data_IF_486913323770
#
_entry.id   IF_486913323770
#
_cell.length_a   1.000
_cell.length_b   1.000
_cell.length_c   1.000
_cell.angle_alpha   90.00
_cell.angle_beta   90.00
_cell.angle_gamma   90.00
#
_symmetry.space_group_name_H-M   'P 1'
#
loop_
_entity.id
_entity.type
_entity.pdbx_description
1 polymer ?
#
# COMPACT_ATOMS: atom_id res chain seq x y z
N UNK A 1 73.31 5.16 -12.11
CA UNK A 1 73.17 6.32 -12.97
C UNK A 1 71.99 7.34 -12.52
N UNK A 2 71.44 7.87 -12.20
CA UNK A 2 71.84 9.78 -11.64
C UNK A 2 70.70 10.39 -12.19
N UNK A 3 69.82 10.81 -11.49
CA UNK A 3 69.25 11.91 -11.62
C UNK A 3 70.17 13.26 -11.76
N UNK A 4 69.35 14.46 -11.82
CA UNK A 4 67.61 15.36 -12.66
C UNK A 4 68.04 16.55 -13.76
N UNK A 5 67.10 17.02 -13.99
CA UNK A 5 67.20 18.64 -14.23
C UNK A 5 65.61 18.67 -14.68
N UNK A 6 65.24 19.61 -14.13
CA UNK A 6 65.52 21.23 -13.69
C UNK A 6 65.16 22.28 -14.46
N UNK A 7 63.85 22.55 -14.39
CA UNK A 7 63.47 23.76 -15.06
C UNK A 7 62.89 24.79 -13.95
N UNK A 8 63.00 25.80 -14.20
CA UNK A 8 63.46 27.41 -13.02
C UNK A 8 62.16 28.10 -13.20
N UNK A 9 61.57 28.15 -12.15
CA UNK A 9 60.49 30.12 -12.11
C UNK A 9 61.51 30.91 -12.75
N UNK A 10 60.78 31.56 -13.50
CA UNK A 10 61.20 33.84 -13.12
C UNK A 10 59.95 34.18 -12.36
N UNK A 11 60.47 35.04 -11.61
CA UNK A 11 59.65 35.83 -10.74
C UNK A 11 59.21 37.12 -11.33
N UNK A 12 58.02 37.51 -11.37
CA UNK A 12 57.49 38.79 -10.47
C UNK A 12 56.39 39.46 -11.54
N UNK A 13 55.00 39.90 -10.16
CA UNK A 13 54.81 40.78 -9.55
C UNK A 13 54.27 42.06 -10.66
N UNK A 14 53.01 41.82 -10.92
CA UNK A 14 52.15 43.61 -10.60
C UNK A 14 50.87 43.20 -9.92
N UNK A 15 50.96 43.90 -8.61
CA UNK A 15 49.54 43.87 -7.93
C UNK A 15 48.86 44.64 -8.45
N UNK A 16 47.46 44.80 -9.13
CA UNK A 16 46.40 46.26 -9.08
C UNK A 16 46.34 46.74 -7.94
N UNK A 17 46.75 47.76 -7.33
CA UNK A 17 45.65 48.86 -5.87
C UNK A 17 44.58 49.48 -6.63
N UNK A 18 43.41 48.65 -5.88
CA UNK A 18 42.20 49.56 -5.97
C UNK A 18 42.28 50.76 -5.07
N UNK A 19 41.61 51.88 -5.80
CA UNK A 19 41.85 52.92 -4.91
C UNK A 19 40.51 52.91 -3.65
N UNK A 20 41.49 53.72 -2.16
CA UNK A 20 40.41 54.20 -0.91
C UNK A 20 39.67 54.86 -1.10
N UNK A 21 38.38 54.23 -0.51
CA UNK A 21 36.87 55.33 -0.79
C UNK A 21 36.87 55.66 0.72
N UNK A 22 36.88 56.74 0.92
CA UNK A 22 37.14 57.29 2.99
C UNK A 22 35.47 57.03 3.51
N UNK A 23 35.17 56.67 4.53
CA UNK A 23 34.45 56.05 5.52
C UNK A 23 33.96 57.35 6.09
N UNK A 24 32.43 57.33 5.90
CA UNK A 24 31.53 58.80 6.57
C UNK A 24 31.09 57.83 7.98
N UNK A 25 31.91 58.96 9.14
CA UNK A 25 31.38 58.82 10.49
C UNK A 25 29.99 58.81 10.73
N UNK A 26 29.18 58.17 11.01
CA UNK A 26 28.17 57.79 11.59
C UNK A 26 27.72 57.84 13.22
N UNK A 27 27.39 59.30 13.65
CA UNK A 27 27.32 59.68 15.05
C UNK A 27 26.05 58.94 15.55
N UNK A 28 26.31 58.06 16.76
CA UNK A 28 25.65 57.24 17.74
C UNK A 28 24.36 58.46 17.96
N UNK A 29 23.11 57.62 17.92
CA UNK A 29 21.86 57.54 18.79
C UNK A 29 21.16 56.72 18.65
N UNK A 30 20.63 56.07 19.49
CA UNK A 30 19.44 55.31 19.88
C UNK A 30 18.74 54.75 19.10
N UNK A 31 18.97 53.56 19.08
CA UNK A 31 17.35 52.61 19.09
C UNK A 31 17.55 51.43 19.69
N UNK A 32 16.63 52.03 20.60
CA UNK A 32 15.97 51.20 22.00
C UNK A 32 15.14 50.07 21.16
N UNK A 33 15.22 48.84 22.04
CA UNK A 33 14.61 47.17 21.94
C UNK A 33 13.55 47.14 20.61
N UNK A 34 13.63 45.94 19.72
CA UNK A 34 12.83 44.80 19.83
C UNK A 34 13.99 43.65 19.99
N UNK A 35 14.13 43.31 21.05
CA UNK A 35 14.52 42.09 21.42
C UNK A 35 13.06 41.95 21.87
N UNK A 36 12.18 40.76 21.45
CA UNK A 36 10.44 40.11 22.22
C UNK A 36 9.54 40.52 20.78
N UNK A 37 9.37 39.82 20.02
CA UNK A 37 8.95 39.92 19.35
C UNK A 37 8.58 38.07 18.17
N UNK A 38 9.21 36.97 19.67
CA UNK A 38 8.79 35.67 19.26
C UNK A 38 7.39 35.35 20.20
N UNK A 39 6.54 35.63 20.17
CA UNK A 39 5.47 35.18 21.09
C UNK A 39 4.24 34.97 20.21
N UNK A 40 3.84 33.66 20.08
CA UNK A 40 2.34 32.62 19.59
C UNK A 40 2.24 33.36 17.89
N UNK A 41 2.90 32.46 17.50
CA UNK A 41 2.26 31.68 16.45
C UNK A 41 1.45 30.47 16.89
N UNK A 42 0.45 30.42 17.58
CA UNK A 42 -0.73 29.67 17.69
C UNK A 42 -0.66 28.16 16.49
N UNK A 43 0.06 27.00 16.33
CA UNK A 43 -0.13 25.66 15.65
C UNK A 43 0.78 25.63 14.43
N UNK A 44 2.17 25.37 14.61
CA UNK A 44 2.67 24.59 13.88
C UNK A 44 1.96 23.25 13.95
N UNK A 45 0.85 22.91 13.39
CA UNK A 45 0.55 21.24 13.77
C UNK A 45 1.56 20.76 12.42
N UNK A 46 2.24 19.57 13.24
CA UNK A 46 2.75 18.59 12.06
C UNK A 46 2.00 18.29 11.58
N UNK A 47 2.35 18.17 9.72
CA UNK A 47 1.83 17.56 9.10
C UNK A 47 0.96 16.51 8.74
N UNK A 48 -0.04 16.45 8.70
CA UNK A 48 -0.67 15.12 9.16
C UNK A 48 0.02 13.90 8.54
N UNK A 49 0.09 12.95 9.69
CA UNK A 49 0.65 11.91 9.12
C UNK A 49 0.27 10.77 8.19
N UNK A 50 1.02 10.56 6.98
CA UNK A 50 0.93 10.23 5.91
C UNK A 50 0.50 8.99 5.98
N UNK A 51 -0.50 8.06 6.03
CA UNK A 51 -0.77 6.32 5.85
C UNK A 51 0.65 6.15 4.65
N UNK A 52 1.28 5.10 5.02
CA UNK A 52 2.10 4.39 4.07
C UNK A 52 1.71 2.90 3.92
N UNK A 53 2.07 3.09 2.70
CA UNK A 53 1.23 1.91 1.70
C UNK A 53 2.18 1.23 0.64
N UNK A 54 2.25 0.04 1.01
CA UNK A 54 3.32 -1.36 0.22
C UNK A 54 2.38 -1.35 -0.81
N UNK A 55 2.38 -1.69 -1.89
CA UNK A 55 1.91 -2.61 -3.06
C UNK A 55 2.68 -3.24 -3.73
N UNK A 56 2.16 -4.77 -3.26
CA UNK A 56 3.15 -5.52 -3.48
C UNK A 56 2.50 -6.65 -4.55
N UNK A 57 2.96 -6.64 -5.69
CA UNK A 57 2.62 -8.09 -6.79
C UNK A 57 3.53 -8.88 -7.16
N UNK A 58 2.99 -10.05 -7.24
CA UNK A 58 4.08 -11.51 -8.13
C UNK A 58 4.26 -10.98 -9.11
N UNK A 59 3.66 -9.86 -10.20
CA UNK A 59 4.47 -10.11 -11.75
C UNK A 59 3.49 -10.89 -12.84
N UNK A 60 2.90 -11.85 -12.27
CA UNK A 60 2.29 -12.66 -13.54
C UNK A 60 1.14 -12.01 -14.35
N UNK A 61 1.01 -11.04 -14.37
CA UNK A 61 -0.27 -9.96 -15.33
C UNK A 61 0.34 -10.14 -16.41
N UNK A 62 -0.27 -10.28 -17.80
CA UNK A 62 -0.07 -10.03 -18.95
C UNK A 62 0.37 -8.27 -18.89
N UNK A 63 1.48 -8.14 -19.30
CA UNK A 63 2.13 -6.41 -19.89
C UNK A 63 1.00 -6.05 -20.64
N UNK A 64 0.27 -6.25 -21.54
CA UNK A 64 -0.34 -5.91 -22.13
C UNK A 64 -2.20 -5.07 -21.40
N UNK A 65 -1.93 -5.71 -20.13
CA UNK A 65 -3.07 -5.74 -19.77
C UNK A 65 -2.76 -4.42 -18.69
N UNK A 66 -1.61 -4.93 -18.12
CA UNK A 66 -0.97 -4.06 -16.90
C UNK A 66 0.43 -3.76 -16.86
N UNK A 67 0.70 -2.44 -17.84
CA UNK A 67 2.13 -2.19 -18.34
C UNK A 67 3.04 -2.08 -17.09
N UNK A 68 2.72 -1.38 -15.92
CA UNK A 68 3.63 -0.96 -14.80
C UNK A 68 3.22 -2.17 -13.98
N UNK A 69 2.46 -3.22 -14.50
CA UNK A 69 2.15 -4.43 -13.31
C UNK A 69 0.60 -4.17 -12.26
N UNK A 70 0.26 -5.02 -12.03
CA UNK A 70 -1.15 -4.12 -11.10
C UNK A 70 -0.67 -4.01 -9.64
N UNK A 71 1.05 -3.99 -9.57
CA UNK A 71 1.03 -3.29 -8.13
C UNK A 71 1.36 -1.72 -8.31
N UNK A 72 1.91 -1.38 -9.89
CA UNK A 72 1.77 0.06 -10.18
C UNK A 72 0.79 1.01 -10.69
N UNK A 73 -0.78 0.07 -11.17
CA UNK A 73 -1.79 0.67 -11.42
C UNK A 73 -2.60 0.24 -10.04
N UNK A 74 -2.65 -0.49 -8.94
CA UNK A 74 -2.65 0.01 -7.71
C UNK A 74 -2.62 1.30 -6.92
N UNK A 75 -1.27 1.18 -7.38
CA UNK A 75 -0.65 2.63 -6.55
C UNK A 75 -1.10 3.49 -7.13
N UNK A 76 -1.48 3.30 -8.57
CA UNK A 76 -1.75 4.95 -9.37
C UNK A 76 -3.15 5.30 -8.69
N UNK A 77 -3.91 4.33 -7.76
CA UNK A 77 -5.23 4.71 -6.84
C UNK A 77 -4.73 6.35 -6.34
N UNK A 78 -3.44 6.15 -5.81
CA UNK A 78 -3.18 6.62 -4.65
C UNK A 78 -2.37 7.85 -5.14
N UNK A 79 -2.18 8.26 -6.32
CA UNK A 79 -1.14 9.36 -6.64
C UNK A 79 -1.24 10.99 -6.19
N UNK A 80 -2.77 11.07 -6.50
CA UNK A 80 -3.85 12.63 -6.11
C UNK A 80 -3.76 12.22 -4.54
N UNK A 81 -3.71 11.53 -4.26
CA UNK A 81 -4.14 11.29 -2.11
C UNK A 81 -2.64 12.42 -1.36
N UNK A 82 -2.51 13.52 -0.89
CA UNK A 82 -1.68 14.04 -0.24
C UNK A 82 -1.88 13.55 0.89
N UNK A 83 -2.35 12.43 1.40
CA UNK A 83 -2.57 11.75 2.73
C UNK A 83 -2.01 10.64 2.99
N UNK A 84 -1.40 9.88 1.71
CA UNK A 84 -1.06 8.29 1.56
C UNK A 84 0.44 8.75 0.80
N UNK A 85 1.29 8.01 1.29
CA UNK A 85 2.78 8.00 0.80
C UNK A 85 2.61 6.54 0.11
N UNK A 86 2.59 6.08 -1.30
CA UNK A 86 2.87 4.78 -1.98
C UNK A 86 4.08 4.50 -2.32
N UNK A 87 4.49 2.99 -2.08
CA UNK A 87 5.55 2.59 -2.53
C UNK A 87 5.19 1.00 -3.26
N UNK A 88 5.77 0.66 -4.42
CA UNK A 88 5.47 -0.86 -4.84
C UNK A 88 6.65 -1.20 -4.66
N UNK A 89 6.29 -3.28 -4.22
CA UNK A 89 7.45 -3.88 -4.40
C UNK A 89 7.02 -5.21 -5.18
N UNK A 90 7.80 -6.32 -5.74
CA UNK A 90 7.56 -7.55 -6.42
C UNK A 90 7.85 -8.24 -5.87
N UNK A 91 7.93 -9.73 -6.68
CA UNK A 91 8.35 -11.07 -5.91
C UNK A 91 9.69 -11.38 -6.75
N UNK A 92 10.35 -10.07 -7.36
CA UNK A 92 11.58 -10.24 -7.90
C UNK A 92 12.39 -9.32 -7.26
N UNK A 93 11.96 -8.16 -6.67
CA UNK A 93 13.29 -7.88 -5.50
C UNK A 93 13.92 -8.77 -4.65
N UNK A 94 14.75 -7.62 -4.08
CA UNK A 94 15.79 -8.56 -3.29
C UNK A 94 14.35 -8.77 -1.84
N UNK A 95 14.51 -10.24 -1.38
CA UNK A 95 13.98 -10.34 -0.14
C UNK A 95 12.18 -10.50 -0.68
N UNK A 96 12.16 -10.78 -1.99
CA UNK A 96 10.98 -10.17 -2.28
C UNK A 96 10.08 -8.78 -2.00
N UNK A 97 11.16 -8.15 -1.83
CA UNK A 97 10.81 -6.88 -1.57
C UNK A 97 9.68 -6.06 -0.21
N UNK A 98 9.88 -7.66 0.57
CA UNK A 98 9.15 -7.18 2.17
C UNK A 98 10.43 -7.92 2.91
N UNK A 99 11.22 -6.97 3.31
CA UNK A 99 12.06 -6.62 4.06
C UNK A 99 11.90 -6.54 5.48
N UNK A 100 12.53 -6.49 6.15
CA UNK A 100 12.42 -5.72 7.87
C UNK A 100 12.11 -4.60 7.67
N UNK A 101 13.43 -3.67 7.21
CA UNK A 101 13.57 -2.04 6.82
C UNK A 101 12.33 -1.83 6.03
N UNK A 102 12.11 -2.28 4.84
CA UNK A 102 10.67 -1.97 3.96
C UNK A 102 8.98 -2.31 4.82
N UNK A 103 9.23 -3.35 5.40
CA UNK A 103 7.91 -3.18 6.24
C UNK A 103 7.80 -2.79 7.68
N UNK A 104 8.46 -2.36 8.31
CA UNK A 104 8.47 -1.37 9.25
C UNK A 104 8.56 0.15 9.02
N UNK A 105 8.43 0.31 7.49
CA UNK A 105 7.77 2.04 7.20
C UNK A 105 6.38 1.50 6.29
N UNK A 106 5.78 0.31 6.69
CA UNK A 106 4.29 0.13 6.08
C UNK A 106 3.46 0.17 6.98
N UNK A 107 2.93 0.84 7.15
CA UNK A 107 1.00 0.92 7.93
C UNK A 107 0.21 -0.31 6.86
N UNK A 108 0.16 -0.10 5.75
CA UNK A 108 -0.86 -0.77 4.98
C UNK A 108 -0.62 -1.62 3.91
N UNK A 109 -0.15 -3.37 3.56
CA UNK A 109 0.58 -4.24 3.03
C UNK A 109 -0.62 -4.18 2.01
N UNK A 110 -0.67 -4.04 0.30
CA UNK A 110 -1.65 -4.40 -0.11
C UNK A 110 -0.85 -5.44 -0.99
N UNK A 111 -1.86 -6.80 -1.39
CA UNK A 111 -1.52 -8.06 -2.09
C UNK A 111 -1.92 -8.11 -2.83
N UNK A 112 -1.15 -8.79 -4.45
CA UNK A 112 -1.79 -9.47 -5.39
C UNK A 112 -0.80 -10.61 -5.56
N UNK A 113 -1.45 -11.50 -6.21
CA UNK A 113 -0.63 -13.03 -6.38
C UNK A 113 -1.65 -14.11 -7.22
N UNK A 114 -1.11 -14.73 -7.60
CA UNK A 114 -1.78 -16.19 -8.21
C UNK A 114 -1.02 -17.14 -8.51
N UNK A 115 -0.19 -17.32 -9.10
CA UNK A 115 0.93 -18.45 -9.62
C UNK A 115 1.65 -19.00 -9.28
N UNK A 116 2.19 -17.89 -8.67
CA UNK A 116 3.24 -18.46 -7.11
C UNK A 116 3.62 -17.92 -5.83
N UNK A 117 2.21 -18.24 -5.43
CA UNK A 117 2.00 -18.26 -3.74
C UNK A 117 3.09 -19.23 -3.03
N UNK A 118 3.46 -20.58 -3.68
CA UNK A 118 4.67 -21.60 -3.25
C UNK A 118 5.76 -20.69 -3.25
N UNK A 119 6.02 -19.84 -4.13
CA UNK A 119 7.08 -19.08 -4.11
C UNK A 119 7.99 -18.13 -3.10
N UNK A 120 7.12 -17.58 -2.35
CA UNK A 120 6.76 -16.79 -1.28
C UNK A 120 7.77 -17.53 -0.06
N UNK A 121 9.09 -16.93 0.15
CA UNK A 121 9.77 -17.19 0.99
C UNK A 121 8.66 -17.68 2.55
N UNK A 122 9.50 -18.27 3.29
CA UNK A 122 9.26 -18.50 4.30
C UNK A 122 9.20 -17.10 5.88
N UNK A 123 10.42 -16.81 5.29
CA UNK A 123 10.56 -15.69 6.44
C UNK A 123 10.06 -14.71 5.74
N UNK A 124 9.59 -14.58 4.34
CA UNK A 124 8.85 -13.21 4.31
C UNK A 124 7.69 -13.33 5.12
N UNK A 125 6.81 -14.78 5.03
CA UNK A 125 5.72 -15.06 5.25
C UNK A 125 5.34 -14.33 6.88
N UNK A 126 6.36 -15.01 7.43
CA UNK A 126 6.57 -14.93 8.91
C UNK A 126 6.41 -13.92 9.41
N UNK A 127 7.62 -12.89 8.34
CA UNK A 127 7.14 -11.21 9.01
C UNK A 127 6.74 -10.15 8.48
N UNK A 128 5.38 -10.74 7.55
CA UNK A 128 4.58 -10.49 6.77
C UNK A 128 3.22 -10.55 8.47
N UNK A 129 3.18 -12.05 8.73
CA UNK A 129 2.52 -12.06 9.25
C UNK A 129 2.57 -11.63 10.84
N UNK A 130 3.91 -11.41 11.46
CA UNK A 130 3.69 -10.67 12.63
C UNK A 130 3.74 -9.28 12.74
N UNK A 131 3.90 -8.60 11.18
CA UNK A 131 4.00 -7.05 11.09
C UNK A 131 2.10 -6.93 11.67
N UNK A 132 1.61 -8.00 10.87
CA UNK A 132 -0.10 -7.45 10.91
C UNK A 132 0.07 -7.70 12.11
N UNK A 133 -0.30 -9.16 12.89
CA UNK A 133 -1.09 -9.66 14.46
C UNK A 133 0.37 -9.15 15.55
N UNK A 134 1.06 -8.67 15.12
CA UNK A 134 1.65 -8.43 17.00
C UNK A 134 1.71 -6.53 16.70
N UNK A 135 2.16 -5.91 15.30
CA UNK A 135 2.40 -4.62 15.55
C UNK A 135 1.59 -3.82 14.66
N UNK A 136 0.11 -3.91 14.57
CA UNK A 136 -1.09 -3.75 14.05
C UNK A 136 -0.92 -3.32 12.57
N UNK A 137 0.25 -3.66 11.70
CA UNK A 137 -0.24 -3.34 10.37
C UNK A 137 -1.45 -4.00 9.73
N UNK A 138 -2.05 -3.19 8.95
CA UNK A 138 -3.16 -3.48 7.55
C UNK A 138 -2.93 -4.63 6.96
N UNK A 139 -3.79 -4.78 6.69
CA UNK A 139 -3.45 -6.10 5.07
C UNK A 139 -4.23 -6.15 4.04
N UNK A 140 -4.38 -5.83 2.82
CA UNK A 140 -5.19 -5.85 1.66
C UNK A 140 -4.65 -7.02 1.01
N UNK A 141 -5.42 -7.85 0.58
CA UNK A 141 -5.47 -9.28 0.13
C UNK A 141 -6.49 -8.76 -1.09
N UNK A 142 -5.82 -8.95 -2.20
CA UNK A 142 -6.89 -8.77 -3.49
C UNK A 142 -7.29 -10.03 -4.27
N UNK A 143 -8.00 -10.41 -4.76
CA UNK A 143 -8.56 -11.43 -6.10
C UNK A 143 -7.91 -13.04 -5.52
N UNK A 144 -6.99 -13.42 -6.02
CA UNK A 144 -6.59 -14.81 -5.82
C UNK A 144 -5.28 -15.13 -4.61
N UNK A 145 -5.07 -13.26 -4.62
CA UNK A 145 -4.32 -13.59 -3.38
C UNK A 145 -4.88 -14.48 -1.67
N UNK A 146 -6.55 -14.76 -1.80
CA UNK A 146 -7.03 -15.72 -0.80
C UNK A 146 -6.57 -16.76 -0.99
N UNK A 147 -5.44 -17.34 -1.94
CA UNK A 147 -4.28 -18.97 -1.86
C UNK A 147 -2.69 -18.36 -0.91
N UNK A 148 -2.99 -16.78 -1.08
CA UNK A 148 -1.63 -16.34 -0.92
C UNK A 148 -1.01 -16.83 0.90
N UNK A 149 0.41 -17.38 1.02
CA UNK A 149 0.50 -18.26 2.15
C UNK A 149 0.54 -17.03 3.59
N UNK A 150 0.62 -15.36 3.23
CA UNK A 150 0.11 -14.92 4.12
C UNK A 150 -1.07 -14.61 5.09
N UNK A 151 -2.03 -14.44 3.76
CA UNK A 151 -3.67 -14.18 4.13
C UNK A 151 -4.31 -16.28 4.72
N UNK A 152 -3.51 -16.91 4.02
CA UNK A 152 -3.18 -18.39 4.65
C UNK A 152 -3.38 -18.60 5.77
N UNK A 153 -2.15 -18.23 6.37
CA UNK A 153 -1.68 -17.98 7.80
C UNK A 153 -2.46 -17.35 9.01
N UNK A 154 -3.03 -15.97 8.38
CA UNK A 154 -3.55 -15.32 9.28
C UNK A 154 -5.16 -15.21 9.13
N UNK A 155 -5.48 -16.46 8.67
CA UNK A 155 -6.71 -17.01 8.58
C UNK A 155 -7.00 -18.31 9.36
N UNK A 156 -5.61 -18.61 9.27
CA UNK A 156 -5.51 -19.96 10.56
C UNK A 156 -5.54 -19.37 11.60
N UNK A 157 -4.68 -18.47 11.88
CA UNK A 157 -4.27 -18.03 13.56
C UNK A 157 -5.81 -17.08 13.89
N UNK A 158 -6.80 -16.81 13.14
CA UNK A 158 -8.45 -16.16 13.25
C UNK A 158 -9.23 -17.38 13.36
N UNK A 159 -9.14 -18.32 12.78
CA UNK A 159 -9.76 -19.47 13.25
C UNK A 159 -9.78 -20.07 14.46
N UNK A 160 -8.20 -20.06 14.80
CA UNK A 160 -7.48 -20.60 16.10
C UNK A 160 -8.11 -19.57 17.55
N UNK A 161 -8.03 -18.67 17.12
CA UNK A 161 -8.65 -17.61 18.18
C UNK A 161 -10.27 -17.79 18.18
N UNK A 162 -11.03 -18.05 17.23
CA UNK A 162 -12.71 -17.53 17.39
C UNK A 162 -13.24 -19.08 17.97
N UNK A 163 -12.04 -20.33 18.01
CA UNK A 163 -12.32 -21.72 18.35
C UNK A 163 -13.41 -22.27 17.02
N UNK A 164 -12.70 -21.80 15.50
CA UNK A 164 -13.55 -22.14 14.92
C UNK A 164 -12.51 -23.49 14.10
N UNK A 165 -13.25 -24.61 13.62
CA UNK A 165 -12.18 -25.58 12.89
C UNK A 165 -12.88 -25.30 11.58
N UNK A 166 -11.78 -25.14 11.01
CA UNK A 166 -12.01 -25.19 9.45
C UNK A 166 -11.97 -26.27 9.03
N UNK A 167 -12.41 -26.50 7.46
CA UNK A 167 -12.77 -27.94 7.01
C UNK A 167 -12.25 -27.48 5.71
N UNK A 168 -11.42 -28.51 5.17
CA UNK A 168 -10.72 -28.59 3.36
C UNK A 168 -9.70 -27.36 3.78
N UNK A 169 -8.92 -26.34 2.53
CA UNK A 169 -8.10 -25.95 2.17
C UNK A 169 -8.33 -24.53 2.49
N UNK A 170 -7.76 -24.06 3.94
CA UNK A 170 -7.47 -22.47 3.96
C UNK A 170 -7.54 -21.67 2.96
N UNK A 171 -8.55 -20.99 1.87
CA UNK A 171 -8.67 -20.04 1.30
C UNK A 171 -9.34 -20.56 -0.03
N UNK A 172 -9.19 -21.92 0.00
CA UNK A 172 -9.73 -22.24 -1.04
C UNK A 172 -11.77 -22.10 -1.28
N UNK A 173 -12.17 -21.79 -2.21
CA UNK A 173 -13.83 -21.35 -2.80
C UNK A 173 -14.49 -22.88 -3.42
N UNK A 174 -15.87 -23.28 -3.69
CA UNK A 174 -16.18 -24.23 -3.85
C UNK A 174 -16.22 -24.36 -5.70
N UNK A 175 -16.54 -22.95 -6.05
CA UNK A 175 -16.13 -23.30 -7.47
C UNK A 175 -15.37 -22.11 -7.62
N UNK A 176 -14.43 -22.25 -8.86
CA UNK A 176 -14.12 -21.00 -9.80
C UNK A 176 -14.20 -20.60 -10.92
N UNK A 177 -15.34 -19.78 -12.10
CA UNK A 177 -15.15 -19.83 -13.45
C UNK A 177 -14.66 -18.50 -13.83
N UNK A 178 -13.85 -18.80 -15.05
CA UNK A 178 -13.18 -18.17 -15.67
C UNK A 178 -14.27 -17.42 -16.51
N UNK A 179 -15.24 -17.13 -16.90
CA UNK A 179 -16.32 -16.83 -17.82
C UNK A 179 -16.31 -15.40 -18.06
N UNK A 180 -15.60 -14.47 -17.67
CA UNK A 180 -15.82 -12.92 -17.47
C UNK A 180 -16.91 -12.45 -18.12
N UNK A 181 -18.19 -13.11 -17.39
CA UNK A 181 -19.14 -12.65 -17.12
C UNK A 181 -19.65 -11.46 -16.43
N UNK A 182 -20.47 -10.16 -16.54
CA UNK A 182 -21.00 -9.56 -15.51
C UNK A 182 -20.90 -9.89 -14.18
N UNK A 183 -20.26 -8.96 -13.32
CA UNK A 183 -20.87 -9.17 -11.75
C UNK A 183 -21.34 -8.06 -10.92
N UNK A 184 -22.79 -7.93 -10.34
CA UNK A 184 -23.15 -6.97 -9.77
C UNK A 184 -22.74 -6.57 -8.60
N UNK A 185 -21.62 -5.49 -8.02
CA UNK A 185 -21.14 -5.36 -6.48
C UNK A 185 -22.62 -4.71 -5.77
N UNK A 186 -22.95 -5.56 -4.48
CA UNK A 186 -23.60 -4.84 -3.72
C UNK A 186 -23.04 -4.17 -2.54
N UNK A 187 -23.52 -3.01 -1.61
CA UNK A 187 -22.83 -2.57 -0.92
C UNK A 187 -23.77 -3.01 0.65
N UNK A 188 -23.44 -3.99 1.03
CA UNK A 188 -24.16 -4.71 2.04
C UNK A 188 -23.75 -3.43 3.52
N UNK A 189 -22.96 -3.28 3.62
CA UNK A 189 -22.55 -2.20 5.12
C UNK A 189 -22.61 -0.35 4.77
N UNK A 190 -23.19 0.01 4.28
CA UNK A 190 -23.44 1.08 2.80
C UNK A 190 -22.86 2.48 4.60
N UNK A 191 -22.73 2.37 5.87
CA UNK A 191 -22.14 3.32 6.73
C UNK A 191 -20.79 2.80 7.12
N UNK A 192 -20.17 1.98 6.12
CA UNK A 192 -18.89 1.00 6.52
C UNK A 192 -17.58 2.30 5.96
N UNK A 193 -16.78 2.56 6.98
CA UNK A 193 -15.89 3.43 5.99
C UNK A 193 -15.57 3.12 4.60
N UNK A 194 -15.12 1.80 4.09
CA UNK A 194 -14.46 1.06 2.86
C UNK A 194 -15.99 1.33 1.78
N UNK A 195 -17.25 1.48 2.12
CA UNK A 195 -18.16 1.96 1.20
C UNK A 195 -18.63 2.97 1.23
N UNK A 196 -17.72 4.25 1.32
CA UNK A 196 -18.22 5.91 1.74
C UNK A 196 -17.96 5.99 0.49
N UNK A 197 -18.73 6.74 -0.14
CA UNK A 197 -19.46 7.21 -1.73
C UNK A 197 -19.71 6.07 -2.36
N UNK A 198 -20.60 5.22 -2.19
CA UNK A 198 -20.59 3.86 -3.22
C UNK A 198 -21.44 3.56 -3.03
N UNK A 199 -22.18 3.28 -3.89
CA UNK A 199 -23.58 2.54 -4.57
C UNK A 199 -23.26 1.49 -4.71
N UNK A 200 -24.22 0.64 -5.45
CA UNK A 200 -24.25 -0.87 -6.00
C UNK A 200 -23.60 -0.15 -7.49
N UNK A 201 -22.84 -1.39 -8.35
CA UNK A 201 -22.31 -0.77 -9.39
C UNK A 201 -21.88 -2.41 -10.23
N UNK A 202 -21.69 -2.25 -11.39
CA UNK A 202 -21.42 -3.59 -12.51
C UNK A 202 -20.15 -3.51 -12.57
N UNK A 203 -18.81 -4.83 -12.16
CA UNK A 203 -18.05 -4.57 -13.18
C UNK A 203 -17.84 -6.04 -14.28
N UNK A 204 -18.11 -5.04 -15.42
CA UNK A 204 -18.74 -5.69 -16.77
C UNK A 204 -17.67 -7.30 -17.24
N UNK A 205 -16.61 -7.57 -16.85
CA UNK A 205 -16.26 -8.67 -16.61
C UNK A 205 -15.25 -9.43 -15.38
N UNK A 206 -15.37 -10.36 -14.93
CA UNK A 206 -14.93 -11.16 -14.04
C UNK A 206 -14.46 -12.34 -13.76
N UNK A 207 -13.49 -12.36 -13.23
CA UNK A 207 -14.02 -14.25 -12.48
C UNK A 207 -14.79 -14.27 -11.81
N UNK A 208 -15.87 -15.51 -11.58
CA UNK A 208 -16.67 -15.95 -10.44
C UNK A 208 -15.62 -16.91 -9.65
N UNK A 209 -16.07 -16.44 -7.95
CA UNK A 209 -15.64 -17.66 -7.06
C UNK A 209 -17.03 -17.68 -6.35
N UNK A 210 -17.93 -19.11 -6.45
CA UNK A 210 -18.95 -19.35 -5.58
C UNK A 210 -18.03 -19.78 -4.45
N UNK A 211 -19.15 -19.53 -3.22
CA UNK A 211 -19.16 -20.25 -2.41
C UNK A 211 -19.07 -21.70 -2.15
N UNK A 212 -19.12 -22.77 -0.72
CA UNK A 212 -18.33 -21.82 0.40
C UNK A 212 -17.20 -21.33 0.14
N UNK A 213 -16.59 -20.29 0.85
CA UNK A 213 -14.91 -19.49 0.56
C UNK A 213 -15.15 -20.34 1.96
N UNK A 214 -13.52 -21.10 2.33
CA UNK A 214 -12.57 -21.54 3.56
C UNK A 214 -11.91 -20.34 3.85
N UNK A 215 -12.73 -19.75 5.14
CA UNK A 215 -12.02 -18.87 5.96
C UNK A 215 -12.85 -18.26 7.06
N UNK A 216 -12.59 -18.20 8.32
CA UNK A 216 -12.82 -18.11 9.07
C UNK A 216 -14.14 -16.98 9.36
N UNK A 217 -15.25 -16.79 10.26
CA UNK A 217 -16.40 -15.84 9.93
C UNK A 217 -15.53 -14.83 9.96
N UNK A 218 -16.15 -13.64 9.32
CA UNK A 218 -15.57 -12.38 9.06
C UNK A 218 -16.82 -11.56 10.08
N UNK A 219 -15.68 -10.43 10.85
CA UNK A 219 -16.51 -9.74 11.48
C UNK A 219 -17.74 -8.69 10.82
N UNK A 220 -17.08 -8.28 9.65
CA UNK A 220 -18.06 -7.18 8.94
C UNK A 220 -18.06 -7.84 7.50
N UNK A 221 -19.17 -8.18 6.82
CA UNK A 221 -19.36 -8.69 5.50
C UNK A 221 -19.58 -6.77 4.34
N UNK A 222 -19.00 -6.04 3.90
CA UNK A 222 -19.24 -5.23 3.30
C UNK A 222 -19.68 -5.31 1.76
N UNK A 223 -19.22 -5.91 1.00
CA UNK A 223 -19.77 -6.06 -0.25
C UNK A 223 -19.96 -7.45 -0.78
N UNK A 224 -21.06 -7.83 -1.68
CA UNK A 224 -21.29 -9.04 -2.21
C UNK A 224 -21.19 -9.02 -3.78
N UNK A 225 -21.34 -9.59 -4.42
CA UNK A 225 -21.19 -9.45 -5.71
C UNK A 225 -22.56 -10.75 -6.37
N UNK A 226 -22.71 -10.41 -7.14
CA UNK A 226 -24.18 -11.39 -7.89
C UNK A 226 -23.83 -11.62 -9.14
N UNK A 227 -24.20 -12.52 -10.12
CA UNK A 227 -24.11 -12.86 -11.44
C UNK A 227 -25.24 -13.66 -12.17
N UNK A 228 -25.22 -13.78 -13.53
CA UNK A 228 -26.16 -14.84 -13.57
C UNK A 228 -26.55 -15.85 -13.19
N UNK A 229 -27.47 -16.14 -12.51
CA UNK A 229 -27.63 -17.80 -11.53
C UNK A 229 -26.78 -17.89 -10.60
N UNK A 230 -26.38 -16.89 -10.09
CA UNK A 230 -26.37 -16.93 -8.69
C UNK A 230 -25.41 -15.29 -7.85
N UNK A 231 -25.66 -15.85 -6.69
CA UNK A 231 -25.02 -14.73 -5.90
C UNK A 231 -24.36 -14.78 -4.48
N UNK A 232 -23.79 -13.98 -4.09
CA UNK A 232 -22.44 -14.42 -3.16
C UNK A 232 -23.51 -13.49 -1.64
N UNK A 233 -22.77 -14.55 -0.63
CA UNK A 233 -23.64 -14.59 1.05
C UNK A 233 -22.55 -13.43 1.42
N UNK A 234 -22.06 -12.13 0.31
CA UNK A 234 -21.08 -11.72 1.31
C UNK A 234 -19.91 -11.51 1.09
N UNK A 235 -19.53 -12.45 0.41
CA UNK A 235 -18.09 -12.95 0.43
C UNK A 235 -16.83 -11.87 -0.79
N UNK A 236 -17.14 -10.92 -1.17
CA UNK A 236 -16.47 -10.26 -1.85
C UNK A 236 -15.84 -8.96 -1.06
N UNK A 237 -16.13 -8.88 -0.19
CA UNK A 237 -15.55 -7.84 0.71
C UNK A 237 -15.58 -8.31 2.46
N UNK A 238 -14.76 -8.84 3.05
CA UNK A 238 -14.58 -9.29 4.00
C UNK A 238 -13.89 -8.93 5.07
N UNK A 239 -14.08 -8.52 6.15
CA UNK A 239 -13.07 -7.42 6.99
C UNK A 239 -12.71 -8.59 8.40
N UNK A 240 -11.85 -8.87 9.01
CA UNK A 240 -11.43 -9.43 10.12
C UNK A 240 -10.56 -8.48 10.91
N UNK A 241 -10.27 -8.40 12.41
CA UNK A 241 -9.44 -8.29 13.34
C UNK A 241 -8.52 -9.52 13.31
N UNK A 242 -7.16 -9.61 13.28
CA UNK A 242 -6.28 -10.41 13.50
C UNK A 242 -4.77 -10.09 14.59
N UNK A 243 -5.04 -10.08 15.34
CA UNK A 243 -4.26 -9.51 16.49
C UNK A 243 -4.42 -8.09 16.33
N UNK A 244 -3.42 -7.64 16.22
CA UNK A 244 -3.47 -5.83 16.25
C UNK A 244 -3.93 -5.49 14.89
N UNK A 245 -4.29 -6.01 14.19
CA UNK A 245 -3.76 -5.59 12.72
C UNK A 245 -5.45 -5.71 12.60
N UNK A 246 -5.84 -4.98 11.00
CA UNK A 246 -6.77 -5.83 10.19
C UNK A 246 -6.70 -6.16 8.74
N UNK A 247 -7.35 -6.87 8.32
CA UNK A 247 -7.49 -7.85 7.24
C UNK A 247 -8.69 -7.16 6.51
N UNK A 248 -8.46 -7.00 5.18
CA UNK A 248 -9.90 -6.71 4.43
C UNK A 248 -9.48 -7.44 2.75
N UNK A 249 -10.19 -8.22 2.54
CA UNK A 249 -10.01 -9.47 1.54
C UNK A 249 -11.42 -8.72 0.40
N UNK A 250 -10.70 -8.04 -0.70
CA UNK A 250 -11.73 -7.78 -2.19
C UNK A 250 -11.49 -8.98 -2.89
N UNK A 251 -11.98 -9.46 -3.28
CA UNK A 251 -12.34 -10.95 -4.35
C UNK A 251 -12.30 -9.97 -5.92
N UNK A 252 -12.70 -8.99 -6.44
CA UNK A 252 -12.42 -8.14 -7.98
C UNK A 252 -10.74 -8.37 -7.68
N UNK A 253 -10.86 -9.15 -8.54
CA UNK A 253 -9.25 -8.65 -9.58
C UNK A 253 -8.79 -9.27 -10.76
N UNK A 254 -9.17 -10.01 -11.69
CA UNK A 254 -8.51 -11.22 -12.53
C UNK A 254 -7.68 -10.14 -13.01
N UNK A 255 -6.13 -10.93 -13.45
CA UNK A 255 -5.23 -10.29 -14.00
C UNK A 255 -5.72 -10.00 -15.48
N UNK A 256 -5.99 -10.81 -15.93
CA UNK A 256 -6.57 -10.59 -17.44
C UNK A 256 -7.01 -9.31 -17.79
N UNK A 257 -8.14 -8.57 -17.04
CA UNK A 257 -9.23 -7.61 -17.03
C UNK A 257 -8.60 -6.19 -16.56
N UNK A 258 -9.11 -5.16 -16.74
CA UNK A 258 -8.65 -3.94 -16.46
C UNK A 258 -9.21 -3.26 -14.74
N UNK A 259 -9.48 -4.06 -14.15
CA UNK A 259 -10.29 -4.36 -12.97
C UNK A 259 -10.40 -3.27 -12.09
N UNK A 260 -8.98 -2.80 -12.06
CA UNK A 260 -8.15 -1.90 -10.84
C UNK A 260 -8.89 -0.07 -11.60
N UNK A 261 -9.00 -0.53 -13.09
CA UNK A 261 -9.17 0.77 -13.51
C UNK A 261 -10.29 1.71 -13.30
N UNK A 262 -11.71 0.93 -12.73
CA UNK A 262 -12.79 1.25 -12.40
C UNK A 262 -12.77 1.93 -11.64
N UNK A 263 -13.58 3.20 -11.84
CA UNK A 263 -13.58 4.20 -10.26
C UNK A 263 -14.01 3.75 -9.21
N UNK A 264 -15.37 3.10 -9.36
CA UNK A 264 -16.08 2.41 -8.26
C UNK A 264 -15.20 1.02 -7.54
N UNK A 265 -14.11 0.41 -8.10
CA UNK A 265 -12.74 -0.43 -7.60
C UNK A 265 -12.07 0.14 -7.07
N UNK A 266 -11.23 1.62 -7.67
CA UNK A 266 -10.65 2.53 -7.59
C UNK A 266 -11.42 3.39 -6.00
N UNK A 267 -12.25 3.08 -5.75
CA UNK A 267 -12.64 3.96 -4.59
C UNK A 267 -12.67 3.21 -3.35
N UNK A 268 -13.24 1.92 -3.53
CA UNK A 268 -13.20 0.75 -2.96
C UNK A 268 -11.72 0.61 -2.30
N UNK A 269 -10.37 0.32 -2.79
CA UNK A 269 -9.37 0.22 -2.41
C UNK A 269 -8.89 1.32 -1.92
N UNK A 270 -9.29 2.52 -2.33
CA UNK A 270 -8.87 3.69 -1.62
C UNK A 270 -9.15 4.02 -0.16
N UNK A 271 -10.57 3.18 0.03
CA UNK A 271 -10.83 3.45 1.27
C UNK A 271 -11.13 2.41 2.34
N UNK A 272 -10.77 1.36 1.59
CA UNK A 272 -10.20 0.08 2.40
C UNK A 272 -8.74 0.01 2.94
N UNK A 273 -7.66 0.98 2.11
CA UNK A 273 -6.17 1.58 2.50
C UNK A 273 -6.93 2.57 3.78
N UNK A 274 -7.37 3.31 3.87
CA UNK A 274 -7.62 4.39 4.85
C UNK A 274 -8.00 3.93 6.23
N UNK A 275 -8.98 2.68 5.60
CA UNK A 275 -9.58 1.98 7.43
C UNK A 275 -8.82 0.91 7.88
N UNK A 276 -7.57 0.37 6.63
CA UNK A 276 -7.27 -0.43 7.32
C UNK A 276 -6.02 -0.30 8.57
N UNK A 277 -5.64 1.48 7.93
CA UNK A 277 -4.35 1.79 8.63
C UNK A 277 -4.31 1.45 10.13
N UNK A 278 -3.59 1.54 11.00
CA UNK A 278 -3.10 1.40 12.14
C UNK A 278 -3.15 3.11 12.55
#
# INVERSE_FOLDING_TARGET
MSSPLGWRLPARCVAWEAPAASRPEFRSRAWVACFLLLALLPGLSAAPKKVRVLVWSERSEPVEVYPAGINGEVASIFAADRGVEVSVANMLDPEQGLSEAALAQTDVLVWFGHRSHADVLPEVVDRVVRRVTADGMGFLPLHSAHYSLPFVRLMELEAAEQGVRLTGRVGSWGAVRNKGEPERVQILLPAHPIAKGLTAFTIEGTEEYANPFVAPPAEEKVLAGAWEGGEQDGSDGLAWTVGKGKVFYFRPGHETRPIFRQPEVRAVLRNAVLWLAP
#
